data_IF_201432016607
#
_entry.id   IF_201432016607
#
_cell.length_a   1.000
_cell.length_b   1.000
_cell.length_c   1.000
_cell.angle_alpha   90.00
_cell.angle_beta   90.00
_cell.angle_gamma   90.00
#
_symmetry.space_group_name_H-M   'P 1'
#
loop_
_entity.id
_entity.type
_entity.pdbx_description
1 polymer ?
#
# COMPACT_ATOMS: atom_id res chain seq x y z
N UNK A 1 -37.18 -16.23 -11.40
CA UNK A 1 -37.41 -17.29 -10.88
C UNK A 1 -38.16 -17.26 -9.56
N UNK A 2 -36.71 -17.12 -8.29
CA UNK A 2 -36.96 -16.60 -7.28
C UNK A 2 -38.32 -16.02 -6.43
N UNK A 3 -38.69 -14.77 -7.46
CA UNK A 3 -39.91 -14.35 -6.73
C UNK A 3 -40.95 -14.80 -7.38
N UNK A 4 -41.08 -15.29 -8.45
CA UNK A 4 -42.46 -16.25 -8.73
C UNK A 4 -42.61 -17.09 -7.98
N UNK A 5 -41.56 -17.71 -7.31
CA UNK A 5 -41.77 -19.61 -6.26
C UNK A 5 -42.47 -18.35 -4.95
N UNK A 6 -41.93 -17.48 -4.94
CA UNK A 6 -42.59 -16.66 -3.29
C UNK A 6 -44.10 -16.31 -3.72
N UNK A 7 -43.91 -15.84 -4.63
CA UNK A 7 -45.74 -15.04 -5.05
C UNK A 7 -46.09 -16.86 -4.88
N UNK A 8 -45.91 -17.69 -5.26
CA UNK A 8 -46.90 -18.82 -5.79
C UNK A 8 -47.25 -19.14 -4.34
N UNK A 9 -45.81 -19.41 -3.69
CA UNK A 9 -46.10 -19.94 -2.08
C UNK A 9 -47.05 -18.93 -1.26
N UNK A 10 -47.40 -17.84 -1.09
CA UNK A 10 -47.82 -16.57 -0.82
C UNK A 10 -49.49 -16.60 -1.38
N UNK A 11 -49.74 -16.87 -2.62
CA UNK A 11 -50.93 -17.38 -2.86
C UNK A 11 -52.01 -18.63 -2.63
N UNK A 12 -50.97 -19.63 -2.14
CA UNK A 12 -51.43 -21.24 -2.43
C UNK A 12 -51.43 -21.14 -0.40
N UNK A 13 -51.09 -19.98 0.41
CA UNK A 13 -51.06 -20.16 2.08
C UNK A 13 -52.34 -19.29 2.10
N UNK A 14 -52.79 -18.14 1.18
CA UNK A 14 -53.89 -17.49 1.16
C UNK A 14 -55.23 -18.24 0.90
N UNK A 15 -55.05 -19.41 0.19
CA UNK A 15 -56.20 -19.90 -0.06
C UNK A 15 -56.48 -21.39 0.92
N UNK A 16 -55.21 -21.74 1.53
CA UNK A 16 -56.14 -22.65 2.76
C UNK A 16 -56.25 -21.73 3.90
N UNK A 17 -56.38 -20.90 4.22
CA UNK A 17 -57.35 -20.11 5.27
C UNK A 17 -58.70 -19.70 4.96
N UNK A 18 -58.99 -19.82 3.22
CA UNK A 18 -60.60 -19.55 3.65
C UNK A 18 -61.20 -20.72 3.74
N UNK A 19 -60.70 -21.58 4.24
CA UNK A 19 -61.11 -23.15 4.08
C UNK A 19 -60.91 -24.18 5.84
N UNK A 20 -60.66 -23.19 6.69
CA UNK A 20 -60.89 -23.57 7.96
C UNK A 20 -61.94 -23.06 8.38
N UNK A 21 -63.24 -24.68 9.09
CA UNK A 21 -64.35 -23.68 8.89
C UNK A 21 -64.22 -23.62 10.59
N UNK A 22 -64.69 -22.54 11.17
CA UNK A 22 -64.50 -22.01 12.81
C UNK A 22 -64.76 -23.18 13.67
N UNK A 23 -63.43 -23.28 14.41
CA UNK A 23 -64.31 -24.57 15.52
C UNK A 23 -65.66 -24.17 16.41
N UNK A 24 -66.91 -25.48 15.88
CA UNK A 24 -67.95 -25.40 16.27
C UNK A 24 -68.00 -25.53 18.00
N UNK A 25 -68.01 -24.26 18.65
CA UNK A 25 -67.84 -24.65 20.31
C UNK A 25 -69.18 -25.46 20.05
N UNK A 26 -68.74 -26.51 21.04
CA UNK A 26 -69.76 -27.32 21.63
C UNK A 26 -70.93 -26.45 22.44
N UNK A 27 -72.63 -26.44 22.36
CA UNK A 27 -72.85 -25.99 23.51
C UNK A 27 -72.76 -27.00 24.78
N UNK A 28 -71.92 -26.12 25.63
CA UNK A 28 -71.87 -26.48 27.29
C UNK A 28 -73.41 -26.67 27.66
N UNK A 29 -73.86 -27.99 27.75
CA UNK A 29 -75.20 -28.35 28.38
C UNK A 29 -75.33 -27.66 29.79
N UNK A 30 -75.71 -26.69 30.11
CA UNK A 30 -75.94 -26.35 31.55
C UNK A 30 -77.90 -26.71 31.38
N UNK A 31 -77.40 -27.71 33.03
CA UNK A 31 -78.37 -27.72 34.17
C UNK A 31 -79.60 -28.92 33.88
N UNK A 32 -79.20 -30.52 34.09
CA UNK A 32 -79.47 -31.17 33.81
C UNK A 32 -78.99 -32.26 35.53
N UNK A 33 -78.39 -31.82 36.19
CA UNK A 33 -78.23 -32.61 36.90
C UNK A 33 -78.31 -32.30 38.85
N UNK A 34 -79.05 -31.33 38.88
CA UNK A 34 -79.54 -30.41 39.94
C UNK A 34 -80.88 -30.50 39.99
N UNK A 35 -81.43 -31.67 39.76
CA UNK A 35 -83.26 -31.89 40.33
C UNK A 35 -83.44 -33.14 41.16
N UNK A 36 -82.31 -34.27 41.42
CA UNK A 36 -82.76 -35.18 41.95
C UNK A 36 -82.14 -34.99 43.59
N UNK A 37 -82.54 -34.13 44.46
CA UNK A 37 -81.98 -33.97 45.84
C UNK A 37 -83.06 -33.53 46.32
N UNK A 38 -84.13 -33.02 46.20
CA UNK A 38 -85.77 -33.18 46.62
C UNK A 38 -86.25 -34.39 46.62
N UNK A 39 -86.37 -34.90 48.09
CA UNK A 39 -87.28 -36.62 48.16
C UNK A 39 -88.76 -35.71 48.14
N UNK A 40 -89.18 -35.05 47.08
CA UNK A 40 -90.64 -34.53 46.29
C UNK A 40 -91.11 -35.35 45.49
N UNK A 41 -90.01 -36.74 44.85
CA UNK A 41 -90.96 -37.97 44.03
C UNK A 41 -91.30 -39.18 44.97
N UNK A 42 -90.86 -39.29 46.07
CA UNK A 42 -91.00 -40.48 46.51
C UNK A 42 -92.15 -39.87 47.91
N UNK A 43 -92.11 -38.66 48.57
CA UNK A 43 -93.42 -38.09 48.93
C UNK A 43 -94.35 -38.20 48.17
N UNK A 44 -94.72 -37.92 46.36
CA UNK A 44 -95.50 -37.70 45.38
C UNK A 44 -96.37 -39.32 45.31
N UNK A 45 -95.15 -40.24 45.38
CA UNK A 45 -96.26 -41.74 45.53
C UNK A 45 -96.24 -42.13 46.71
N UNK A 46 -96.15 -41.61 47.83
CA UNK A 46 -96.10 -42.18 49.21
C UNK A 46 -97.96 -41.20 49.28
N UNK A 47 -98.11 -39.81 48.93
CA UNK A 47 -99.51 -39.02 49.32
C UNK A 47 -100.17 -39.72 48.17
N UNK A 48 -100.01 -40.30 46.71
CA UNK A 48 -101.05 -40.72 45.83
C UNK A 48 -101.35 -42.77 46.36
N UNK A 49 -100.76 -43.29 47.14
CA UNK A 49 -101.02 -44.42 47.46
C UNK A 49 -101.77 -44.27 48.99
N UNK A 50 -102.06 -43.33 49.86
CA UNK A 50 -102.58 -42.95 51.32
C UNK A 50 -104.17 -42.42 50.44
N UNK A 51 -104.41 -41.51 49.39
CA UNK A 51 -105.65 -41.26 48.99
C UNK A 51 -106.21 -42.70 48.17
N UNK A 52 -106.02 -43.97 47.95
CA UNK A 52 -106.93 -44.26 47.26
C UNK A 52 -107.47 -45.63 48.29
N UNK A 53 -106.74 -45.58 49.83
CA UNK A 53 -107.62 -46.40 50.50
C UNK A 53 -108.07 -45.64 51.94
N UNK A 54 -109.19 -45.07 51.80
CA UNK A 54 -110.41 -45.05 52.43
C UNK A 54 -111.16 -44.91 51.55
N UNK A 55 -112.28 -45.26 51.74
CA UNK A 55 -113.51 -46.71 52.67
C UNK A 55 -114.21 -47.25 52.69
N UNK A 56 -114.13 -48.46 53.20
CA UNK A 56 -115.15 -49.92 53.44
C UNK A 56 -114.47 -50.14 54.79
N UNK A 57 -115.22 -49.58 56.21
CA UNK A 57 -115.38 -50.89 57.09
C UNK A 57 -117.34 -50.31 57.82
N UNK A 58 -118.05 -51.44 57.34
CA UNK A 58 -119.23 -51.73 57.70
C UNK A 58 -119.34 -52.46 58.84
N UNK A 59 -120.22 -52.22 59.81
CA UNK A 59 -120.32 -53.21 61.05
C UNK A 59 -121.08 -54.70 60.43
N UNK A 60 -120.03 -56.20 60.54
CA UNK A 60 -120.61 -56.93 60.75
C UNK A 60 -120.90 -57.29 62.02
N UNK A 61 -122.32 -58.23 62.50
CA UNK A 61 -122.94 -58.81 63.59
C UNK A 61 -121.97 -59.93 64.03
N UNK A 62 -121.96 -59.81 65.25
CA UNK A 62 -121.35 -61.11 66.17
C UNK A 62 -122.04 -62.27 66.31
N UNK A 63 -121.42 -63.55 65.64
CA UNK A 63 -121.61 -64.52 66.14
C UNK A 63 -120.57 -65.39 66.94
N UNK A 64 -120.47 -65.78 68.15
CA UNK A 64 -119.99 -66.00 69.37
C UNK A 64 -119.90 -67.55 68.85
N UNK A 65 -119.02 -68.23 68.36
CA UNK A 65 -118.84 -70.12 68.72
C UNK A 65 -117.08 -69.91 69.31
N UNK A 66 -117.62 -70.38 70.09
CA UNK A 66 -115.84 -70.59 71.07
C UNK A 66 -115.13 -71.85 70.17
N UNK A 67 -113.98 -70.93 69.21
CA UNK A 67 -112.89 -71.85 68.95
C UNK A 67 -111.78 -71.88 69.50
N UNK A 68 -111.88 -72.50 70.01
CA UNK A 68 -110.04 -73.10 70.63
C UNK A 68 -108.66 -72.50 70.15
N UNK A 69 -108.98 -71.62 69.45
CA UNK A 69 -107.98 -71.01 68.81
C UNK A 69 -107.30 -69.46 69.07
N UNK A 70 -108.00 -68.91 70.20
CA UNK A 70 -107.96 -67.45 70.50
C UNK A 70 -106.65 -67.57 70.79
N UNK A 71 -105.81 -68.67 71.98
CA UNK A 71 -104.85 -68.57 72.31
C UNK A 71 -103.73 -69.12 71.72
N UNK A 72 -103.24 -69.53 70.79
CA UNK A 72 -103.07 -69.64 69.14
C UNK A 72 -102.65 -68.66 68.36
N UNK A 73 -103.64 -68.11 68.33
CA UNK A 73 -103.53 -66.85 67.12
C UNK A 73 -103.09 -65.49 68.13
N UNK A 74 -102.76 -65.81 69.57
CA UNK A 74 -102.04 -64.71 70.49
C UNK A 74 -100.81 -64.96 70.29
N UNK A 75 -100.43 -66.25 70.32
CA UNK A 75 -98.88 -66.96 69.98
C UNK A 75 -98.39 -66.66 68.80
N UNK A 76 -99.55 -66.48 67.67
CA UNK A 76 -98.79 -66.19 66.54
C UNK A 76 -98.23 -65.04 65.96
N UNK A 77 -99.59 -63.81 66.68
CA UNK A 77 -99.00 -62.20 66.92
C UNK A 77 -97.43 -62.12 67.97
N UNK A 78 -97.26 -62.61 68.69
CA UNK A 78 -96.73 -62.99 69.42
C UNK A 78 -95.02 -62.71 68.62
N UNK A 79 -94.89 -64.15 68.09
CA UNK A 79 -94.14 -64.70 67.37
C UNK A 79 -93.83 -64.05 65.87
N UNK A 80 -94.96 -63.18 65.48
CA UNK A 80 -95.15 -62.04 63.84
C UNK A 80 -94.07 -60.73 64.81
N UNK A 81 -95.00 -60.09 65.98
CA UNK A 81 -93.87 -58.91 66.43
C UNK A 81 -92.58 -59.14 66.64
N UNK A 82 -91.96 -60.57 67.31
CA UNK A 82 -91.00 -60.94 67.24
C UNK A 82 -90.10 -60.72 66.16
N UNK A 83 -90.51 -61.39 65.09
CA UNK A 83 -89.87 -61.20 63.89
C UNK A 83 -90.40 -59.66 63.34
N UNK A 84 -90.93 -59.30 62.82
CA UNK A 84 -90.90 -57.93 62.78
C UNK A 84 -89.99 -57.01 63.89
N UNK A 85 -89.42 -57.01 65.07
CA UNK A 85 -88.77 -56.32 65.73
C UNK A 85 -87.24 -57.05 65.20
N UNK A 86 -87.18 -58.61 64.69
CA UNK A 86 -85.64 -58.60 64.16
C UNK A 86 -85.56 -57.72 62.74
N UNK A 87 -86.68 -58.02 62.36
CA UNK A 87 -86.64 -57.55 61.06
C UNK A 87 -86.16 -55.43 61.09
N UNK A 88 -86.84 -55.11 61.54
CA UNK A 88 -86.62 -53.97 62.27
C UNK A 88 -84.96 -53.39 62.74
N UNK A 89 -84.43 -54.39 63.69
CA UNK A 89 -83.07 -54.09 64.26
C UNK A 89 -82.34 -54.62 62.62
N UNK A 90 -82.52 -55.73 62.14
CA UNK A 90 -81.40 -56.05 60.79
C UNK A 90 -81.94 -54.49 59.65
N UNK A 91 -82.93 -54.26 59.54
CA UNK A 91 -82.83 -52.93 58.91
C UNK A 91 -81.93 -51.87 59.36
N UNK A 92 -82.62 -51.33 60.49
CA UNK A 92 -81.60 -50.29 61.34
C UNK A 92 -80.24 -50.63 61.07
N UNK A 93 -79.43 -52.19 61.03
CA UNK A 93 -78.35 -52.24 61.30
C UNK A 93 -77.67 -52.16 59.43
N UNK A 94 -78.19 -52.55 58.47
CA UNK A 94 -78.45 -51.72 57.10
C UNK A 94 -78.48 -50.75 56.80
N UNK A 95 -79.17 -49.47 57.34
CA UNK A 95 -79.33 -48.59 57.30
C UNK A 95 -77.98 -47.89 57.65
N UNK A 96 -77.04 -47.97 59.11
CA UNK A 96 -76.36 -47.96 59.59
C UNK A 96 -75.11 -48.09 58.69
N UNK A 97 -75.48 -49.70 57.86
CA UNK A 97 -74.18 -49.85 57.32
C UNK A 97 -74.10 -48.98 55.89
N UNK A 98 -75.21 -48.70 55.36
CA UNK A 98 -75.34 -47.59 53.99
C UNK A 98 -74.59 -46.40 54.24
N UNK A 99 -75.18 -45.95 55.48
CA UNK A 99 -74.49 -44.38 55.57
C UNK A 99 -73.12 -44.57 55.99
N UNK A 100 -72.74 -45.34 56.50
CA UNK A 100 -70.72 -46.05 56.66
C UNK A 100 -70.24 -45.42 54.83
N UNK A 101 -71.16 -46.79 54.54
CA UNK A 101 -70.84 -46.66 53.15
C UNK A 101 -70.82 -44.88 52.09
N UNK A 102 -71.78 -44.29 52.24
CA UNK A 102 -72.05 -43.59 51.46
C UNK A 102 -71.11 -42.09 51.85
N UNK A 103 -70.51 -42.22 53.54
CA UNK A 103 -69.50 -41.09 53.75
C UNK A 103 -68.27 -41.42 53.66
N UNK A 104 -67.85 -43.27 53.69
CA UNK A 104 -66.99 -43.70 52.63
C UNK A 104 -66.42 -43.58 51.32
N UNK A 105 -67.85 -43.39 50.61
CA UNK A 105 -67.52 -42.69 48.88
C UNK A 105 -67.49 -41.46 49.36
N UNK A 106 -67.81 -40.27 50.19
CA UNK A 106 -68.00 -38.92 50.00
C UNK A 106 -66.68 -38.56 50.12
N UNK A 107 -65.94 -39.49 51.44
CA UNK A 107 -64.43 -39.38 51.60
C UNK A 107 -63.33 -39.47 50.16
N UNK A 108 -63.87 -40.46 49.61
CA UNK A 108 -63.01 -41.11 48.42
C UNK A 108 -63.39 -40.33 47.40
N UNK A 109 -64.24 -39.51 47.18
CA UNK A 109 -64.38 -38.35 46.28
C UNK A 109 -63.69 -36.96 46.74
N UNK A 110 -63.31 -36.76 47.87
CA UNK A 110 -62.67 -35.39 48.45
C UNK A 110 -61.52 -35.88 48.31
N UNK A 111 -61.06 -36.81 48.12
CA UNK A 111 -59.42 -37.58 48.20
C UNK A 111 -59.10 -37.43 46.33
N UNK A 112 -59.83 -38.10 45.60
CA UNK A 112 -59.56 -38.01 44.61
C UNK A 112 -59.68 -36.58 43.59
N UNK A 113 -60.80 -35.61 44.24
CA UNK A 113 -60.53 -34.11 43.92
C UNK A 113 -59.37 -33.79 44.57
N UNK A 114 -58.73 -33.44 45.67
CA UNK A 114 -57.45 -33.20 46.02
C UNK A 114 -56.38 -33.70 45.09
N UNK A 115 -56.38 -35.03 45.03
CA UNK A 115 -55.25 -35.60 44.19
C UNK A 115 -55.25 -35.19 42.68
N UNK A 116 -56.31 -34.63 42.43
CA UNK A 116 -56.67 -34.07 40.47
C UNK A 116 -56.25 -32.58 40.57
N UNK A 117 -56.42 -31.97 41.59
CA UNK A 117 -55.58 -30.41 41.97
C UNK A 117 -54.64 -30.70 42.05
N UNK A 118 -53.62 -31.36 43.08
CA UNK A 118 -52.27 -31.28 43.12
C UNK A 118 -51.58 -32.05 41.62
N UNK A 119 -52.08 -32.90 40.91
CA UNK A 119 -51.70 -33.39 39.67
C UNK A 119 -51.96 -32.61 38.33
N UNK A 120 -53.12 -31.62 38.44
CA UNK A 120 -53.16 -30.30 37.83
C UNK A 120 -51.96 -29.51 38.23
N UNK A 121 -51.83 -28.83 39.23
CA UNK A 121 -50.86 -27.79 40.06
C UNK A 121 -49.04 -28.54 39.05
N UNK A 122 -48.95 -29.88 39.55
CA UNK A 122 -47.68 -30.39 38.80
C UNK A 122 -47.54 -30.22 37.30
N UNK A 123 -48.81 -30.44 36.71
CA UNK A 123 -49.00 -30.17 35.25
C UNK A 123 -48.40 -28.97 34.86
N UNK A 124 -48.96 -27.73 35.52
CA UNK A 124 -48.85 -26.66 35.10
C UNK A 124 -47.58 -26.17 35.84
N UNK A 125 -46.73 -26.78 37.15
CA UNK A 125 -45.23 -26.64 36.90
C UNK A 125 -44.42 -27.03 35.56
N UNK A 126 -44.51 -28.47 35.47
CA UNK A 126 -43.73 -28.92 33.91
C UNK A 126 -44.02 -28.09 33.05
N UNK A 127 -45.54 -27.60 32.56
CA UNK A 127 -45.61 -26.57 31.45
C UNK A 127 -44.64 -25.60 31.79
N UNK A 128 -44.65 -24.65 32.97
CA UNK A 128 -43.92 -23.59 33.01
C UNK A 128 -42.51 -24.29 32.82
N UNK A 129 -41.98 -24.72 33.76
CA UNK A 129 -40.41 -25.20 33.67
C UNK A 129 -40.17 -25.60 31.69
N UNK A 130 -40.72 -26.11 30.98
CA UNK A 130 -40.74 -26.25 29.57
C UNK A 130 -40.64 -24.98 28.75
N UNK A 131 -41.66 -24.24 29.54
CA UNK A 131 -41.55 -22.76 28.87
C UNK A 131 -40.40 -21.99 29.36
N UNK A 132 -40.17 -22.46 30.06
CA UNK A 132 -38.84 -21.48 31.01
C UNK A 132 -37.76 -22.09 29.94
N UNK A 133 -37.56 -23.18 29.70
CA UNK A 133 -36.38 -23.82 29.33
C UNK A 133 -36.16 -23.47 27.47
N UNK A 134 -37.85 -23.38 26.77
CA UNK A 134 -37.71 -23.68 25.65
C UNK A 134 -37.53 -21.49 25.22
N UNK A 135 -38.13 -20.67 26.51
CA UNK A 135 -37.34 -19.44 26.21
C UNK A 135 -35.62 -19.21 26.47
N UNK A 136 -35.09 -20.33 27.46
CA UNK A 136 -33.24 -20.08 27.33
C UNK A 136 -32.65 -20.70 26.23
N UNK A 137 -33.47 -21.97 25.69
CA UNK A 137 -32.93 -22.32 24.36
C UNK A 137 -32.81 -21.22 23.05
N UNK A 138 -34.02 -20.70 23.30
CA UNK A 138 -34.41 -19.44 22.21
C UNK A 138 -33.23 -18.38 22.17
N UNK A 139 -33.07 -18.17 23.55
CA UNK A 139 -31.89 -16.58 23.82
C UNK A 139 -30.54 -17.42 23.33
N UNK A 140 -30.35 -18.57 23.78
CA UNK A 140 -29.22 -19.00 23.54
C UNK A 140 -28.99 -19.01 21.95
N UNK A 141 -30.32 -19.72 21.17
CA UNK A 141 -29.92 -19.45 19.45
C UNK A 141 -29.37 -18.37 19.11
N UNK A 142 -30.34 -17.25 19.68
CA UNK A 142 -30.45 -15.79 18.93
C UNK A 142 -28.79 -15.11 19.43
N UNK A 143 -27.86 -15.89 20.49
CA UNK A 143 -26.76 -15.34 21.14
C UNK A 143 -25.73 -15.75 20.23
N UNK A 144 -25.99 -17.14 19.13
CA UNK A 144 -24.87 -18.05 18.80
C UNK A 144 -25.11 -17.22 17.07
N UNK A 145 -26.42 -16.62 16.99
CA UNK A 145 -27.05 -16.14 15.64
C UNK A 145 -25.96 -14.45 15.41
N UNK A 146 -25.81 -14.07 17.10
CA UNK A 146 -25.31 -13.06 16.63
C UNK A 146 -23.52 -12.66 16.75
N UNK A 147 -22.85 -13.75 17.48
CA UNK A 147 -21.73 -14.14 17.19
C UNK A 147 -21.30 -14.89 16.07
N UNK A 148 -22.24 -15.68 15.58
CA UNK A 148 -21.74 -15.78 13.83
C UNK A 148 -22.12 -14.63 13.22
N UNK A 149 -22.65 -13.79 13.31
CA UNK A 149 -23.03 -12.75 12.36
C UNK A 149 -21.71 -11.35 12.71
N UNK A 150 -21.59 -11.19 13.87
CA UNK A 150 -19.90 -10.58 14.46
C UNK A 150 -18.61 -11.82 13.59
N UNK A 151 -18.44 -12.96 13.84
CA UNK A 151 -17.45 -13.51 13.03
C UNK A 151 -17.64 -13.20 11.61
N UNK A 152 -18.65 -13.25 11.20
CA UNK A 152 -18.20 -13.00 9.50
C UNK A 152 -18.35 -12.07 9.09
N UNK A 153 -18.82 -10.78 9.82
CA UNK A 153 -18.25 -9.20 9.26
C UNK A 153 -16.89 -9.37 9.67
N UNK A 154 -16.14 -9.56 10.75
CA UNK A 154 -14.83 -9.87 10.94
C UNK A 154 -13.82 -10.79 9.79
N UNK A 155 -14.32 -11.76 9.59
CA UNK A 155 -13.65 -12.52 8.38
C UNK A 155 -13.96 -11.48 7.05
N UNK A 156 -14.87 -10.89 7.14
CA UNK A 156 -15.16 -9.61 5.69
C UNK A 156 -14.29 -8.51 5.69
N UNK A 157 -13.97 -8.07 7.06
CA UNK A 157 -13.07 -7.09 7.14
C UNK A 157 -11.61 -7.92 7.26
N UNK A 158 -11.20 -8.36 7.47
CA UNK A 158 -10.24 -9.27 7.46
C UNK A 158 -9.54 -9.51 5.66
N UNK A 159 -10.88 -9.77 4.98
CA UNK A 159 -10.76 -9.93 3.49
C UNK A 159 -10.24 -8.74 2.60
N UNK A 160 -11.31 -7.82 3.31
CA UNK A 160 -11.13 -6.71 2.87
C UNK A 160 -9.39 -6.18 2.96
N UNK A 161 -9.01 -5.96 4.50
CA UNK A 161 -7.51 -5.15 4.57
C UNK A 161 -6.80 -6.49 3.49
N UNK A 162 -6.39 -7.70 3.78
CA UNK A 162 -6.11 -8.79 2.71
C UNK A 162 -5.87 -7.77 1.15
N UNK A 163 -7.27 -8.12 0.53
CA UNK A 163 -7.52 -7.33 -0.23
C UNK A 163 -6.71 -6.52 -0.63
N UNK A 164 -6.46 -5.23 0.11
CA UNK A 164 -6.37 -3.80 0.07
C UNK A 164 -4.61 -4.05 0.16
N UNK A 165 -4.48 -4.64 1.09
CA UNK A 165 -2.96 -4.83 1.34
C UNK A 165 -2.54 -5.64 0.05
N UNK A 166 -2.75 -6.74 -0.91
CA UNK A 166 -2.31 -7.10 -2.06
C UNK A 166 -2.71 -6.12 -2.71
N UNK A 167 -3.17 -5.32 -2.86
CA UNK A 167 -3.23 -4.23 -4.13
C UNK A 167 -2.23 -3.22 -4.38
N UNK A 168 -2.05 -3.16 -2.83
CA UNK A 168 -0.58 -2.11 -2.78
C UNK A 168 0.72 -2.88 -2.94
N UNK A 169 0.85 -3.95 -2.59
CA UNK A 169 1.97 -4.45 -2.70
C UNK A 169 1.97 -4.93 -4.90
N UNK A 170 0.98 -5.25 -5.33
CA UNK A 170 0.84 -5.21 -7.20
C UNK A 170 1.24 -3.90 -7.41
N UNK A 171 0.53 -3.00 -6.51
CA UNK A 171 0.72 -1.33 -7.16
C UNK A 171 2.36 -1.10 -7.19
N UNK A 172 3.29 -1.34 -6.00
CA UNK A 172 4.65 -0.87 -5.99
C UNK A 172 5.34 -1.41 -6.62
N UNK A 173 5.09 -2.98 -6.72
CA UNK A 173 5.36 -4.00 -8.03
C UNK A 173 5.64 -3.47 -9.31
N UNK A 174 4.63 -2.69 -10.04
CA UNK A 174 4.02 -2.09 -11.23
C UNK A 174 5.32 -0.86 -10.96
N UNK A 175 5.49 -0.23 -10.09
CA UNK A 175 5.86 1.01 -9.95
C UNK A 175 7.75 1.02 -9.99
N UNK A 176 8.23 -0.39 -9.52
CA UNK A 176 9.09 -0.41 -9.28
C UNK A 176 9.68 -1.07 -10.77
N UNK A 177 9.12 -2.07 -11.83
CA UNK A 177 8.99 -2.54 -12.90
C UNK A 177 9.03 -1.02 -13.86
N UNK A 178 8.13 0.17 -13.73
CA UNK A 178 8.39 1.20 -14.13
C UNK A 178 9.21 2.08 -14.07
N UNK A 179 10.11 1.92 -12.92
CA UNK A 179 11.32 2.63 -12.54
C UNK A 179 12.67 2.03 -13.49
N UNK A 180 12.61 0.64 -13.16
CA UNK A 180 13.67 -0.60 -13.86
C UNK A 180 13.83 0.13 -15.58
N UNK A 181 12.57 -0.12 -16.08
CA UNK A 181 12.66 0.30 -17.62
C UNK A 181 12.91 1.67 -17.62
N UNK A 182 12.29 2.75 -17.01
CA UNK A 182 13.16 4.30 -17.09
C UNK A 182 14.62 4.10 -17.09
N UNK A 183 15.22 3.57 -15.94
CA UNK A 183 16.96 3.84 -15.90
C UNK A 183 16.93 2.75 -16.66
N UNK A 184 16.67 1.62 -17.55
CA UNK A 184 17.16 1.35 -18.69
C UNK A 184 17.14 2.03 -19.56
N UNK A 185 16.07 2.68 -20.14
CA UNK A 185 15.91 3.69 -20.97
C UNK A 185 16.98 4.94 -20.76
N UNK A 186 17.67 5.52 -19.67
CA UNK A 186 18.34 6.33 -19.49
C UNK A 186 19.54 5.78 -19.94
N UNK A 187 20.07 4.43 -19.39
CA UNK A 187 21.42 3.95 -20.07
C UNK A 187 21.51 4.11 -21.54
N UNK A 188 20.50 3.41 -22.07
CA UNK A 188 20.55 3.35 -23.62
C UNK A 188 20.89 4.67 -24.01
N UNK A 189 20.16 5.78 -23.54
CA UNK A 189 20.47 7.04 -23.85
C UNK A 189 21.69 7.62 -23.66
N UNK A 190 22.59 7.25 -22.35
CA UNK A 190 23.94 7.79 -22.37
C UNK A 190 24.89 7.00 -22.52
N UNK A 191 24.52 5.95 -23.12
CA UNK A 191 25.38 4.60 -24.00
C UNK A 191 25.19 5.34 -25.61
N UNK A 192 23.75 5.86 -26.08
CA UNK A 192 23.73 6.50 -27.42
C UNK A 192 24.92 7.82 -27.27
N UNK A 193 24.49 8.60 -26.62
CA UNK A 193 25.60 9.60 -26.27
C UNK A 193 27.18 9.15 -26.25
N UNK A 194 27.19 8.53 -25.43
CA UNK A 194 28.94 8.02 -25.65
C UNK A 194 29.44 7.64 -26.87
N UNK A 195 28.52 7.06 -27.43
CA UNK A 195 29.35 6.58 -29.08
C UNK A 195 28.94 7.99 -30.27
N UNK A 196 27.66 8.64 -30.23
CA UNK A 196 28.32 9.76 -30.76
C UNK A 196 29.45 10.97 -30.06
N UNK A 197 29.09 10.97 -28.82
CA UNK A 197 30.73 11.74 -28.71
C UNK A 197 32.54 11.05 -29.11
N UNK A 198 32.36 9.56 -28.76
CA UNK A 198 33.12 8.86 -29.77
C UNK A 198 33.70 8.97 -30.67
N UNK A 199 32.43 9.02 -31.42
CA UNK A 199 32.56 9.18 -33.12
C UNK A 199 33.12 10.69 -33.66
N UNK A 200 32.42 12.04 -32.32
CA UNK A 200 32.53 12.84 -32.95
C UNK A 200 34.68 13.48 -32.52
N UNK A 201 34.91 12.18 -31.44
CA UNK A 201 36.31 12.45 -31.43
C UNK A 201 37.40 11.89 -32.11
N UNK A 202 36.57 10.62 -32.85
CA UNK A 202 37.26 9.82 -34.04
C UNK A 202 37.24 10.55 -34.84
N UNK A 203 36.58 11.47 -35.53
CA UNK A 203 36.55 12.52 -36.33
C UNK A 203 37.73 13.29 -36.13
N UNK A 204 37.36 14.15 -35.02
CA UNK A 204 38.45 15.14 -34.61
C UNK A 204 39.96 14.72 -34.79
N UNK A 205 40.08 13.23 -34.49
CA UNK A 205 41.80 12.91 -34.87
C UNK A 205 41.87 12.49 -36.23
N UNK A 206 40.83 11.73 -37.00
CA UNK A 206 41.15 11.89 -38.52
C UNK A 206 41.15 13.34 -38.89
N UNK A 207 40.32 14.30 -38.48
CA UNK A 207 40.68 15.49 -39.74
C UNK A 207 42.38 16.24 -38.84
N UNK A 208 42.25 16.15 -37.58
CA UNK A 208 43.96 16.50 -37.12
C UNK A 208 44.80 16.23 -37.51
N UNK A 209 44.34 14.32 -38.27
CA UNK A 209 45.74 13.36 -38.88
C UNK A 209 45.66 14.12 -40.58
N UNK A 210 44.28 14.12 -40.95
CA UNK A 210 44.75 14.73 -42.39
C UNK A 210 45.14 15.85 -42.62
N UNK A 211 44.74 17.30 -41.57
CA UNK A 211 45.63 18.39 -41.69
C UNK A 211 47.33 18.29 -41.49
N UNK A 212 48.13 17.47 -40.68
CA UNK A 212 49.24 17.15 -40.84
C UNK A 212 49.82 16.23 -41.80
N UNK A 213 49.18 15.38 -42.38
CA UNK A 213 49.28 15.26 -43.24
C UNK A 213 49.33 15.74 -44.68
N UNK A 214 48.66 16.42 -44.77
CA UNK A 214 48.55 17.71 -45.86
C UNK A 214 49.87 18.95 -45.72
N UNK A 215 49.96 19.37 -44.00
CA UNK A 215 50.88 19.92 -43.84
C UNK A 215 52.35 19.30 -44.22
N UNK A 216 52.96 18.02 -44.13
CA UNK A 216 53.86 17.47 -44.18
C UNK A 216 53.90 17.26 -46.52
N UNK A 217 52.92 17.19 -46.45
CA UNK A 217 53.05 16.91 -47.79
C UNK A 217 53.60 18.39 -48.70
N UNK A 218 52.94 19.97 -48.13
CA UNK A 218 53.27 21.37 -48.42
C UNK A 218 54.67 20.99 -48.23
N UNK A 219 55.22 21.14 -46.89
CA UNK A 219 56.48 21.25 -46.62
C UNK A 219 57.47 20.08 -47.55
N UNK A 220 57.37 19.21 -48.04
CA UNK A 220 57.55 18.33 -49.18
C UNK A 220 57.87 18.93 -50.33
N UNK A 221 56.61 19.66 -50.76
CA UNK A 221 57.11 20.13 -51.92
C UNK A 221 57.97 21.63 -51.98
N UNK A 222 57.51 22.04 -51.02
CA UNK A 222 58.33 23.60 -50.38
C UNK A 222 60.01 22.96 -50.57
N UNK A 223 60.07 21.98 -49.49
CA UNK A 223 61.79 21.45 -49.82
C UNK A 223 62.32 21.44 -51.00
N UNK A 224 61.27 20.07 -52.34
CA UNK A 224 61.38 20.21 -53.76
C UNK A 224 61.96 21.35 -54.42
N UNK A 225 60.95 22.73 -54.24
CA UNK A 225 61.02 24.22 -54.65
C UNK A 225 62.62 24.72 -54.21
N UNK A 226 62.69 24.41 -53.26
CA UNK A 226 63.89 24.84 -52.79
C UNK A 226 65.25 24.56 -53.71
N UNK A 227 65.18 22.70 -53.39
CA UNK A 227 66.13 21.46 -53.94
C UNK A 227 67.01 22.46 -55.36
N UNK A 228 65.32 22.56 -56.38
CA UNK A 228 64.97 22.67 -57.45
C UNK A 228 65.89 24.04 -57.84
N UNK A 229 65.45 25.38 -56.97
CA UNK A 229 66.10 26.70 -56.83
C UNK A 229 67.42 26.84 -57.00
N UNK A 230 67.85 25.60 -55.55
CA UNK A 230 69.28 25.56 -55.45
C UNK A 230 70.24 24.89 -57.17
N UNK A 231 69.77 24.04 -57.25
CA UNK A 231 69.93 23.36 -58.79
C UNK A 231 70.24 24.62 -59.90
N UNK A 232 69.22 25.29 -60.21
CA UNK A 232 69.10 26.39 -60.68
C UNK A 232 69.86 27.52 -60.59
N UNK A 233 70.56 27.98 -59.18
CA UNK A 233 71.25 28.57 -58.95
C UNK A 233 72.80 28.46 -59.37
N UNK A 234 73.09 27.04 -58.86
CA UNK A 234 74.12 26.41 -58.90
C UNK A 234 74.53 26.23 -60.40
N UNK A 235 73.58 25.72 -61.49
CA UNK A 235 73.81 25.79 -62.82
C UNK A 235 74.37 27.34 -63.77
N UNK A 236 73.35 28.36 -62.60
CA UNK A 236 73.98 29.76 -62.78
C UNK A 236 74.88 30.04 -62.47
N UNK A 237 75.55 29.82 -61.53
CA UNK A 237 77.04 29.84 -61.07
C UNK A 237 77.80 28.96 -62.19
N UNK A 238 77.61 27.79 -62.49
CA UNK A 238 78.45 26.98 -63.32
C UNK A 238 78.50 27.56 -64.65
N UNK A 239 77.44 27.93 -65.03
CA UNK A 239 77.71 28.86 -66.33
C UNK A 239 77.99 30.32 -66.23
N UNK A 240 78.11 31.28 -65.24
CA UNK A 240 78.57 32.24 -65.12
C UNK A 240 80.51 32.26 -64.56
N UNK A 241 80.74 30.75 -63.98
CA UNK A 241 82.24 30.60 -63.72
C UNK A 241 82.73 30.05 -65.34
N UNK A 242 82.15 29.47 -66.06
CA UNK A 242 82.35 28.83 -67.34
C UNK A 242 82.74 30.11 -68.62
N UNK A 243 81.44 31.40 -68.23
CA UNK A 243 81.82 32.44 -69.27
C UNK A 243 82.74 33.75 -68.93
N UNK A 244 83.23 33.27 -66.93
CA UNK A 244 84.16 34.19 -66.60
C UNK A 244 85.34 33.15 -67.07
N UNK A 245 85.49 31.96 -66.86
CA UNK A 245 86.97 31.15 -67.70
C UNK A 245 87.00 31.67 -68.85
N UNK A 246 86.18 31.87 -69.84
CA UNK A 246 86.37 32.33 -70.98
C UNK A 246 86.82 33.49 -71.20
N UNK A 247 86.22 34.59 -70.33
CA UNK A 247 86.87 35.76 -70.50
C UNK A 247 88.14 35.21 -69.93
N UNK A 248 88.58 35.28 -68.92
CA UNK A 248 89.83 35.09 -68.06
C UNK A 248 90.90 34.50 -69.51
N UNK A 249 90.50 33.47 -70.14
CA UNK A 249 91.01 32.65 -71.15
C UNK A 249 91.25 33.54 -72.04
N UNK A 250 90.51 34.34 -72.93
CA UNK A 250 90.08 35.71 -73.57
C UNK A 250 91.16 36.88 -73.03
N UNK A 251 91.16 36.98 -71.92
CA UNK A 251 92.13 38.13 -71.51
C UNK A 251 93.54 37.87 -70.98
N UNK A 252 93.58 36.35 -70.72
CA UNK A 252 95.12 36.01 -70.66
C UNK A 252 95.60 35.49 -72.09
N UNK A 253 94.76 35.45 -73.15
CA UNK A 253 95.03 35.51 -74.66
C UNK A 253 95.63 37.17 -75.03
N UNK A 254 94.66 38.07 -74.67
CA UNK A 254 95.34 39.34 -74.96
C UNK A 254 95.90 39.76 -74.09
N UNK A 255 96.83 39.57 -72.88
CA UNK A 255 97.73 39.55 -71.89
C UNK A 255 98.95 39.15 -72.78
N UNK A 256 98.76 37.78 -73.30
CA UNK A 256 100.01 36.66 -74.06
C UNK A 256 100.23 38.03 -75.37
N UNK A 257 98.96 38.12 -75.88
CA UNK A 257 99.45 38.71 -77.49
C UNK A 257 99.99 40.32 -76.65
N UNK A 258 99.82 40.58 -75.86
CA UNK A 258 100.36 42.01 -75.08
C UNK A 258 101.65 42.09 -74.46
N UNK A 259 102.00 40.92 -73.78
CA UNK A 259 103.31 40.49 -73.66
C UNK A 259 104.14 39.78 -74.56
N UNK A 260 103.98 39.50 -75.77
CA UNK A 260 104.45 39.30 -76.90
C UNK A 260 104.67 40.71 -78.07
N UNK A 261 103.73 41.66 -77.85
CA UNK A 261 104.26 42.94 -78.13
C UNK A 261 104.98 43.60 -77.31
N UNK A 262 104.89 43.36 -75.99
CA UNK A 262 105.80 44.34 -75.18
C UNK A 262 106.83 43.55 -75.03
N UNK A 263 106.98 42.28 -75.34
CA UNK A 263 108.75 41.47 -75.45
C UNK A 263 109.08 41.98 -76.80
N UNK A 264 108.70 42.20 -77.34
CA UNK A 264 108.97 43.33 -78.58
C UNK A 264 109.17 44.86 -78.83
N UNK A 265 108.69 45.36 -77.44
CA UNK A 265 108.95 46.71 -77.51
C UNK A 265 109.80 46.92 -76.18
N UNK A 266 110.04 45.76 -75.02
CA UNK A 266 111.12 45.54 -74.00
C UNK A 266 112.71 45.40 -74.24
N UNK A 267 113.03 46.27 -74.89
CA UNK A 267 114.66 46.87 -75.21
C UNK A 267 114.74 47.97 -74.23
N UNK A 268 113.65 49.08 -74.31
CA UNK A 268 113.84 50.11 -73.24
C UNK A 268 112.68 50.52 -72.78
N UNK A 269 113.05 51.01 -71.21
CA UNK A 269 112.25 51.99 -70.39
C UNK A 269 111.50 51.63 -68.97
N UNK A 270 111.66 52.44 -67.92
CA UNK A 270 112.13 52.40 -66.96
C UNK A 270 110.88 52.02 -65.73
N UNK A 271 111.14 52.26 -64.19
CA UNK A 271 110.06 52.12 -63.46
C UNK A 271 109.33 52.96 -62.80
N UNK A 272 108.19 53.32 -62.30
CA UNK A 272 107.61 54.14 -61.32
C UNK A 272 106.54 53.30 -61.03
N UNK A 273 105.26 53.94 -59.87
CA UNK A 273 106.09 53.98 -58.62
C UNK A 273 104.65 53.11 -57.36
N UNK A 274 105.04 53.14 -56.38
CA UNK A 274 104.48 52.88 -55.41
C UNK A 274 103.08 53.70 -55.06
N UNK A 275 101.63 53.03 -55.04
CA UNK A 275 100.81 53.80 -54.50
C UNK A 275 99.80 52.55 -53.60
N UNK A 276 99.95 52.76 -52.14
CA UNK A 276 99.27 52.43 -50.88
C UNK A 276 97.65 52.52 -51.37
N UNK A 277 96.57 51.89 -50.87
CA UNK A 277 95.32 52.12 -50.33
C UNK A 277 94.39 51.33 -49.51
N UNK A 278 95.03 51.04 -48.06
CA UNK A 278 93.97 51.17 -47.53
C UNK A 278 93.16 49.88 -47.05
N UNK A 279 93.44 48.99 -46.09
CA UNK A 279 92.67 48.94 -45.10
C UNK A 279 91.42 49.42 -44.97
N UNK A 280 90.27 49.13 -44.52
CA UNK A 280 89.67 49.25 -43.60
C UNK A 280 88.90 48.44 -42.82
N UNK A 281 88.40 48.06 -41.20
CA UNK A 281 88.54 47.12 -40.55
C UNK A 281 87.43 46.57 -40.01
N UNK A 282 87.42 45.42 -39.75
CA UNK A 282 86.30 44.68 -38.49
C UNK A 282 85.34 45.95 -37.82
N UNK A 283 83.81 45.65 -37.72
CA UNK A 283 83.27 45.92 -37.00
C UNK A 283 82.38 44.87 -36.51
N UNK A 284 82.68 45.15 -34.74
CA UNK A 284 82.37 44.32 -33.47
C UNK A 284 81.31 44.98 -33.45
N UNK A 285 80.28 43.90 -32.81
CA UNK A 285 79.27 43.73 -32.28
C UNK A 285 79.20 44.41 -30.83
N UNK A 286 78.03 45.05 -30.32
CA UNK A 286 78.56 45.72 -28.81
C UNK A 286 77.92 44.99 -27.51
N UNK A 287 78.07 45.35 -26.60
CA UNK A 287 77.83 44.19 -25.39
C UNK A 287 76.73 44.09 -24.67
N UNK A 288 75.49 44.03 -24.73
CA UNK A 288 74.45 43.92 -24.19
C UNK A 288 74.71 43.95 -22.37
N UNK A 289 74.67 45.48 -22.30
CA UNK A 289 74.55 45.61 -21.03
C UNK A 289 73.28 44.97 -20.17
N UNK A 290 73.00 43.89 -19.25
CA UNK A 290 71.89 43.74 -18.23
C UNK A 290 72.12 44.97 -17.39
N UNK A 291 70.60 45.77 -16.90
CA UNK A 291 70.50 46.47 -16.08
C UNK A 291 70.68 46.00 -14.41
N UNK A 292 71.09 46.11 -13.61
CA UNK A 292 71.59 45.49 -12.10
C UNK A 292 69.75 46.08 -12.02
N UNK A 293 69.59 44.97 -10.60
CA UNK A 293 68.62 45.33 -9.77
C UNK A 293 68.13 46.59 -8.95
N UNK A 294 67.29 47.31 -9.54
CA UNK A 294 66.81 48.43 -8.46
C UNK A 294 66.36 47.64 -7.35
N UNK A 295 66.38 47.94 -5.86
CA UNK A 295 65.96 47.67 -4.73
C UNK A 295 64.88 47.43 -4.80
N UNK A 296 63.69 46.79 -4.79
CA UNK A 296 62.21 46.26 -4.83
C UNK A 296 61.78 47.14 -3.76
N UNK A 297 61.20 48.11 -3.66
CA UNK A 297 59.95 48.48 -3.11
C UNK A 297 59.30 47.66 -2.41
N UNK A 298 58.66 47.55 -1.06
CA UNK A 298 57.92 46.81 -0.72
C UNK A 298 56.70 46.55 -2.13
N UNK A 299 56.23 45.62 -2.57
CA UNK A 299 55.46 45.85 -3.71
C UNK A 299 53.85 45.66 -2.91
N UNK A 300 53.07 46.53 -2.47
CA UNK A 300 51.66 46.83 -1.99
C UNK A 300 50.96 46.03 -2.62
N UNK A 301 50.67 44.97 -3.05
CA UNK A 301 49.87 44.13 -3.74
C UNK A 301 48.20 44.98 -3.53
N UNK A 302 48.07 45.60 -4.79
CA UNK A 302 46.68 46.37 -5.15
C UNK A 302 45.48 45.35 -5.61
N UNK A 303 43.93 45.21 -4.78
CA UNK A 303 43.13 44.28 -4.92
C UNK A 303 42.21 45.02 -6.51
N UNK A 304 42.57 44.21 -7.49
CA UNK A 304 42.05 44.53 -9.08
C UNK A 304 40.16 45.28 -8.62
N UNK A 305 40.10 46.01 -10.01
CA UNK A 305 38.84 46.28 -9.81
C UNK A 305 37.63 45.02 -10.11
N UNK A 306 36.80 44.83 -9.55
CA UNK A 306 35.86 43.48 -9.66
C UNK A 306 35.52 43.30 -10.65
N UNK A 307 35.71 42.66 -11.83
CA UNK A 307 35.65 41.46 -13.14
C UNK A 307 35.03 40.26 -12.81
N UNK A 308 34.77 39.92 -14.17
CA UNK A 308 34.65 38.05 -13.86
C UNK A 308 35.33 37.51 -12.85
N UNK A 309 34.73 36.61 -12.58
CA UNK A 309 35.42 35.65 -11.51
C UNK A 309 36.42 34.60 -12.79
N UNK A 310 37.38 34.81 -12.71
CA UNK A 310 38.29 33.83 -13.63
C UNK A 310 38.00 32.77 -13.65
N UNK A 311 37.64 31.72 -12.70
CA UNK A 311 37.26 30.45 -12.56
C UNK A 311 35.97 30.15 -13.41
N UNK A 312 34.82 30.97 -12.84
CA UNK A 312 33.74 30.57 -13.48
C UNK A 312 32.98 31.27 -14.67
N UNK A 313 33.98 32.37 -14.78
CA UNK A 313 33.70 33.67 -16.05
C UNK A 313 32.38 34.31 -15.55
N UNK A 314 31.95 34.09 -14.65
CA UNK A 314 30.45 34.92 -13.65
C UNK A 314 31.11 36.29 -13.52
N UNK A 315 29.83 37.14 -13.49
CA UNK A 315 30.43 38.65 -12.86
C UNK A 315 30.30 38.97 -11.70
N UNK A 316 31.13 39.27 -10.80
CA UNK A 316 31.12 39.56 -9.52
C UNK A 316 30.30 40.70 -8.93
N UNK A 317 29.40 40.54 -8.15
CA UNK A 317 28.33 41.78 -8.22
C UNK A 317 28.82 43.29 -7.27
N UNK A 318 29.09 42.46 -5.92
CA UNK A 318 29.90 42.82 -4.85
C UNK A 318 31.04 42.47 -4.18
N UNK A 319 31.80 43.22 -3.50
CA UNK A 319 33.30 42.80 -3.24
C UNK A 319 33.53 41.86 -2.09
N UNK A 320 32.18 41.66 -1.34
CA UNK A 320 31.92 40.94 -0.37
C UNK A 320 31.55 39.41 -0.50
N UNK A 321 31.31 39.15 -2.08
CA UNK A 321 31.47 37.81 -2.73
C UNK A 321 32.68 37.39 -3.47
N UNK A 322 34.02 38.16 -3.12
CA UNK A 322 34.75 37.95 -4.24
C UNK A 322 36.18 37.86 -3.23
N UNK A 323 36.57 36.93 -3.02
CA UNK A 323 38.47 36.61 -2.74
C UNK A 323 39.41 37.12 -3.41
N UNK A 324 40.37 37.85 -3.33
CA UNK A 324 41.24 38.29 -4.02
C UNK A 324 42.79 37.48 -3.40
N UNK A 325 43.61 37.69 -4.43
CA UNK A 325 44.88 37.68 -4.34
C UNK A 325 45.61 38.32 -3.94
N UNK A 326 45.91 38.06 -2.42
CA UNK A 326 46.75 39.12 -2.07
C UNK A 326 48.55 39.14 -2.09
N UNK A 327 48.90 37.90 -2.37
CA UNK A 327 50.37 37.83 -2.60
C UNK A 327 50.97 38.40 -3.83
N UNK A 328 50.08 38.47 -5.05
CA UNK A 328 51.02 39.10 -6.35
C UNK A 328 50.28 40.00 -7.32
N UNK A 329 48.79 38.82 -7.43
CA UNK A 329 48.46 39.79 -9.09
C UNK A 329 47.30 40.53 -8.27
N UNK A 330 46.55 40.15 -7.15
CA UNK A 330 45.82 41.16 -6.96
C UNK A 330 43.51 40.43 -7.75
N UNK A 331 43.97 39.63 -8.26
CA UNK A 331 42.74 39.37 -9.21
C UNK A 331 41.59 38.27 -8.36
N UNK A 332 40.18 38.98 -8.86
CA UNK A 332 39.32 38.24 -7.60
C UNK A 332 39.13 37.29 -7.99
N UNK A 333 38.11 36.13 -7.45
CA UNK A 333 37.67 35.05 -7.35
C UNK A 333 36.27 34.80 -6.72
N UNK A 334 34.99 34.22 -6.94
CA UNK A 334 33.94 34.78 -6.17
C UNK A 334 34.42 33.27 -5.12
N UNK A 335 33.53 33.67 -4.03
CA UNK A 335 33.73 32.59 -3.25
C UNK A 335 33.06 31.37 -3.02
N UNK A 336 32.35 31.01 -4.07
CA UNK A 336 32.10 29.58 -4.35
C UNK A 336 33.66 28.78 -5.24
N UNK A 337 33.61 29.39 -5.86
CA UNK A 337 34.80 28.61 -6.75
C UNK A 337 35.97 29.10 -6.01
N UNK A 338 36.39 30.07 -5.01
CA UNK A 338 37.10 29.74 -3.99
C UNK A 338 37.44 28.35 -3.05
N UNK A 339 35.49 28.62 -2.18
CA UNK A 339 35.85 27.32 -1.31
C UNK A 339 35.73 26.01 -2.11
N UNK A 340 35.68 25.67 -3.73
CA UNK A 340 35.46 24.43 -3.88
C UNK A 340 37.19 23.84 -4.55
N UNK A 341 37.69 25.24 -4.65
CA UNK A 341 39.51 25.04 -4.97
C UNK A 341 40.17 25.13 -3.70
N UNK A 342 39.29 25.61 -2.71
CA UNK A 342 40.23 24.99 -1.29
C UNK A 342 40.24 23.72 -1.14
N UNK A 343 39.07 23.25 -1.08
CA UNK A 343 38.58 21.54 -0.79
C UNK A 343 38.98 20.80 -1.70
N UNK A 344 39.33 21.28 -2.86
CA UNK A 344 39.95 20.29 -3.50
C UNK A 344 41.89 20.22 -3.06
N UNK A 345 42.42 20.76 -2.93
CA UNK A 345 43.63 20.93 -2.93
C UNK A 345 44.02 19.08 -2.07
N UNK A 346 44.84 18.60 -1.97
CA UNK A 346 45.43 17.58 -1.60
C UNK A 346 45.94 18.01 -0.03
N UNK A 347 45.48 17.20 1.15
CA UNK A 347 45.98 17.46 2.78
C UNK A 347 47.64 17.74 2.63
N UNK A 348 48.01 18.78 3.36
CA UNK A 348 49.21 19.54 3.14
C UNK A 348 50.20 20.45 2.69
N UNK A 349 49.38 20.41 1.30
CA UNK A 349 49.64 21.11 0.09
C UNK A 349 49.59 22.90 0.40
N UNK A 350 49.75 23.82 0.37
CA UNK A 350 49.78 25.39 0.50
C UNK A 350 49.06 25.83 -0.67
N UNK A 351 47.86 26.32 -0.63
CA UNK A 351 46.89 27.04 -1.69
C UNK A 351 47.58 28.15 -2.17
N UNK A 352 47.85 27.60 -3.73
CA UNK A 352 48.41 28.88 -4.69
C UNK A 352 47.65 29.56 -5.42
N UNK A 353 48.06 30.69 -5.98
CA UNK A 353 47.16 31.65 -6.65
C UNK A 353 46.58 31.02 -7.97
N UNK A 354 45.53 30.65 -8.56
CA UNK A 354 44.89 30.14 -9.93
C UNK A 354 45.83 30.64 -11.56
N UNK A 355 45.90 32.02 -10.89
CA UNK A 355 46.03 33.10 -12.60
C UNK A 355 48.09 32.92 -12.01
N UNK A 356 48.69 33.75 -10.61
CA UNK A 356 49.70 33.86 -10.91
C UNK A 356 50.91 32.64 -9.86
N UNK A 357 50.11 31.52 -9.63
CA UNK A 357 50.87 30.35 -8.96
C UNK A 357 51.60 30.66 -7.83
N UNK A 358 51.31 32.13 -6.64
CA UNK A 358 52.09 32.27 -5.92
C UNK A 358 51.42 31.38 -4.84
N UNK A 359 52.04 31.43 -3.57
CA UNK A 359 50.79 30.82 -2.21
C UNK A 359 50.32 31.86 -1.98
N UNK A 360 48.97 31.65 -1.52
CA UNK A 360 47.88 32.20 -1.00
C UNK A 360 48.09 32.72 0.23
N UNK A 361 47.94 34.23 0.22
CA UNK A 361 48.34 34.66 1.91
C UNK A 361 46.99 35.33 2.11
N UNK A 362 46.56 34.42 3.59
CA UNK A 362 45.07 34.09 3.95
C UNK A 362 45.29 36.16 4.63
N UNK A 363 44.13 36.65 4.66
CA UNK A 363 43.95 38.09 5.08
C UNK A 363 44.29 38.22 6.74
N UNK A 364 45.71 38.14 7.14
CA UNK A 364 46.16 38.75 8.65
C UNK A 364 44.99 39.96 9.10
N UNK A 365 44.13 39.90 10.29
CA UNK A 365 44.19 40.74 11.07
C UNK A 365 45.20 41.81 11.20
#
# INVERSE_FOLDING_TARGET
MEREWWEKLGNAQAQHNEHVPPPQLRPEFPGLLRRYQDGSLVRAIVSLQEQALAPMAQPMPQHMNGNPNAEEIANRVRILEQEEAEIREVEQGLQVRLLALACRREVALRERAAIAREVEEVARRVEEERRAQAAQAARLVEENRTREEVARRAEGERRAQAAQAAAILVEAERQRNEAARRAEEERLIQAEQMRRYEEIMRQQRERAQRALDEQMRIDQALAQQLEEEERSQEAEIQEAERQNAQRREQGLRRIQNRVARMQRFALHAPPPPQQQLQRNPDIAAPPVQIPIQQALEPHVVRRKALEECFACLEPIRAPEDAEWCRAQCGQNICNGCFELWHVNQPVGVLLRCGLCRVIWEWGGL
#
